data_IF_333197435251
#
_entry.id   IF_333197435251
#
_cell.length_a   1.000
_cell.length_b   1.000
_cell.length_c   1.000
_cell.angle_alpha   90.00
_cell.angle_beta   90.00
_cell.angle_gamma   90.00
#
_symmetry.space_group_name_H-M   'P 1'
#
loop_
_entity.id
_entity.type
_entity.pdbx_description
1 polymer ?
#
# COMPACT_ATOMS: atom_id res chain seq x y z
N UNK A 1 9.50 21.91 0.11
CA UNK A 1 8.62 21.79 0.50
C UNK A 1 8.32 20.85 -0.45
N UNK A 2 8.35 19.34 -0.28
CA UNK A 2 7.93 18.35 -1.00
C UNK A 2 6.27 18.35 -0.77
N UNK A 3 5.64 18.64 -1.68
CA UNK A 3 3.69 18.56 -1.09
C UNK A 3 3.43 17.40 -0.76
N UNK A 4 2.08 16.77 -1.32
CA UNK A 4 1.50 15.74 -0.81
C UNK A 4 2.28 14.59 -1.43
N UNK A 5 3.37 14.26 -1.33
CA UNK A 5 4.17 13.44 -2.23
C UNK A 5 4.57 11.91 -1.13
N UNK A 6 4.66 11.07 -1.85
CA UNK A 6 5.00 9.92 -0.66
C UNK A 6 6.41 9.59 -0.75
N UNK A 7 7.31 9.53 -0.43
CA UNK A 7 8.67 8.68 -0.78
C UNK A 7 8.71 7.33 -0.33
N UNK A 8 8.83 6.22 -0.90
CA UNK A 8 8.91 4.60 -0.89
C UNK A 8 10.12 4.50 -1.65
N UNK A 9 10.89 4.19 -0.71
CA UNK A 9 12.24 3.26 -1.49
C UNK A 9 12.80 3.76 -1.85
N UNK A 10 12.59 5.68 -1.59
CA UNK A 10 13.80 6.19 -2.57
C UNK A 10 12.58 6.86 -4.51
N UNK A 11 11.46 6.16 -3.88
CA UNK A 11 10.57 6.71 -5.64
C UNK A 11 9.57 7.57 -4.88
N UNK A 12 9.24 8.60 -5.45
CA UNK A 12 8.24 9.78 -5.63
C UNK A 12 6.74 9.27 -5.83
N UNK A 13 5.70 8.96 -5.25
CA UNK A 13 4.58 8.99 -5.89
C UNK A 13 3.51 10.04 -5.20
N UNK A 14 2.63 10.56 -5.91
CA UNK A 14 2.08 11.81 -6.45
C UNK A 14 0.41 11.63 -6.30
N UNK A 15 -0.69 11.87 -6.06
CA UNK A 15 -1.83 10.88 -5.92
C UNK A 15 -2.36 11.23 -7.91
N UNK A 16 -3.25 10.64 -7.87
CA UNK A 16 -3.90 9.27 -6.66
C UNK A 16 -3.03 8.01 -6.27
N UNK A 17 -3.57 7.94 -4.62
CA UNK A 17 -2.44 6.56 -4.11
C UNK A 17 -3.42 5.54 -4.57
N UNK A 18 -2.59 4.34 -5.19
CA UNK A 18 -3.34 3.02 -5.21
C UNK A 18 -2.79 2.06 -4.47
N UNK A 19 -3.06 1.46 -3.35
CA UNK A 19 -2.52 0.38 -2.88
C UNK A 19 -3.17 -1.01 -2.83
N UNK A 20 -2.26 -2.07 -3.33
CA UNK A 20 -3.03 -3.56 -3.55
C UNK A 20 -2.31 -4.52 -2.93
N UNK A 21 -3.30 -5.11 -1.91
CA UNK A 21 -2.92 -6.14 -1.18
C UNK A 21 -3.55 -7.78 -1.73
N UNK A 22 -2.60 -8.63 -1.85
CA UNK A 22 -3.27 -9.92 -1.88
C UNK A 22 -3.09 -10.72 -0.84
N UNK A 23 -4.36 -11.76 -0.44
CA UNK A 23 -4.50 -12.89 0.31
C UNK A 23 -5.73 -12.48 0.48
N UNK A 24 -6.74 -13.36 1.59
CA UNK A 24 -8.30 -13.52 2.35
C UNK A 24 -8.40 -12.47 2.44
N UNK A 25 -9.70 -11.61 1.50
CA UNK A 25 -10.01 -10.48 1.22
C UNK A 25 -10.66 -9.70 2.66
N UNK A 26 -11.76 -10.84 3.53
CA UNK A 26 -12.40 -10.53 4.68
C UNK A 26 -11.45 -10.20 5.83
N UNK A 27 -10.25 -11.14 5.46
CA UNK A 27 -9.38 -10.88 6.74
C UNK A 27 -8.92 -9.67 6.71
N UNK A 28 -8.18 -9.23 5.53
CA UNK A 28 -7.93 -7.70 4.57
C UNK A 28 -8.67 -6.78 5.71
N UNK A 29 -9.61 -6.91 5.05
CA UNK A 29 -10.83 -5.94 4.88
C UNK A 29 -11.15 -5.52 6.58
N UNK A 30 -11.45 -6.61 7.30
CA UNK A 30 -11.57 -6.72 9.00
C UNK A 30 -9.73 -5.72 9.50
N UNK A 31 -9.18 -5.63 9.19
CA UNK A 31 -7.71 -5.38 9.27
C UNK A 31 -7.97 -3.91 9.30
N UNK A 32 -8.25 -3.91 7.99
CA UNK A 32 -8.19 -2.14 7.56
C UNK A 32 -9.43 -1.23 8.68
N UNK A 33 -10.51 -1.91 8.79
CA UNK A 33 -11.31 -1.91 9.61
C UNK A 33 -11.44 -1.60 11.09
N UNK A 34 -10.38 -2.32 11.70
CA UNK A 34 -9.83 -2.46 13.26
C UNK A 34 -8.60 -1.25 13.23
N UNK A 35 -8.26 -0.85 12.41
CA UNK A 35 -6.65 0.07 12.31
C UNK A 35 -7.09 1.44 12.40
N UNK A 36 -7.22 1.85 13.63
CA UNK A 36 -6.99 3.15 14.24
C UNK A 36 -6.64 4.33 13.40
N UNK A 37 -5.30 4.10 13.08
CA UNK A 37 -5.01 4.89 11.49
C UNK A 37 -5.78 4.90 10.25
N UNK A 38 -6.26 3.79 10.01
CA UNK A 38 -7.09 3.89 8.64
C UNK A 38 -8.37 4.81 9.11
N UNK A 39 -8.63 4.27 10.34
CA UNK A 39 -10.28 4.95 10.28
C UNK A 39 -10.23 6.46 11.03
N UNK A 40 -8.95 6.87 11.06
CA UNK A 40 -8.67 8.28 11.61
C UNK A 40 -8.49 9.23 10.01
N UNK A 41 -7.67 8.40 9.01
CA UNK A 41 -7.43 8.68 7.20
C UNK A 41 -8.74 9.16 6.73
N UNK A 42 -9.86 8.03 7.13
CA UNK A 42 -11.09 7.61 6.35
C UNK A 42 -12.05 8.82 7.20
N UNK A 43 -11.97 9.28 8.43
CA UNK A 43 -12.88 10.25 8.72
C UNK A 43 -12.33 11.74 8.04
N UNK A 44 -10.69 11.80 8.30
CA UNK A 44 -10.68 13.03 7.71
C UNK A 44 -10.27 13.59 6.26
N UNK A 45 -10.70 12.43 5.27
CA UNK A 45 -10.67 12.42 3.78
C UNK A 45 -12.38 12.61 4.25
N UNK A 46 -13.33 12.38 4.67
CA UNK A 46 -14.63 12.74 4.89
C UNK A 46 -14.81 13.60 5.14
N UNK A 47 -14.39 15.09 6.39
CA UNK A 47 -14.22 16.04 6.56
C UNK A 47 -14.00 16.99 5.22
N UNK A 48 -12.35 16.94 4.70
CA UNK A 48 -11.86 17.13 3.67
C UNK A 48 -12.65 17.14 2.57
N UNK A 49 -13.25 16.10 2.03
CA UNK A 49 -13.90 15.78 0.85
C UNK A 49 -12.90 15.22 0.05
N UNK A 50 -12.20 14.42 0.52
CA UNK A 50 -11.10 13.63 -0.31
C UNK A 50 -11.19 12.40 -0.37
N UNK A 51 -11.53 11.43 -0.88
CA UNK A 51 -11.75 10.35 -1.50
C UNK A 51 -10.69 9.34 -0.31
N UNK A 52 -11.64 8.10 -0.38
CA UNK A 52 -11.05 7.18 0.06
C UNK A 52 -11.67 5.72 -0.10
N UNK A 53 -11.05 4.76 -0.48
CA UNK A 53 -12.01 3.58 -1.17
C UNK A 53 -11.37 1.99 -1.14
N UNK A 54 -12.19 1.30 -0.82
CA UNK A 54 -11.44 0.15 -0.90
C UNK A 54 -12.60 -1.30 -1.54
N UNK A 55 -12.18 -1.58 -2.56
CA UNK A 55 -12.42 -2.72 -3.00
C UNK A 55 -11.95 -4.06 -3.35
N UNK A 56 -12.71 -5.10 -3.37
CA UNK A 56 -11.97 -6.67 -3.69
C UNK A 56 -11.98 -6.81 -5.12
N UNK A 57 -10.77 -7.19 -5.11
CA UNK A 57 -10.24 -7.79 -6.92
C UNK A 57 -9.86 -9.05 -6.99
N UNK A 58 -10.52 -9.47 -8.02
CA UNK A 58 -10.71 -11.21 -7.79
C UNK A 58 -9.18 -11.78 -8.59
N UNK A 59 -8.81 -11.15 -9.29
CA UNK A 59 -7.19 -10.79 -9.69
C UNK A 59 -6.32 -9.82 -9.50
N UNK A 60 -4.99 -9.73 -8.91
CA UNK A 60 -3.83 -8.77 -8.62
C UNK A 60 -2.84 -9.19 -9.49
N UNK A 61 -2.22 -8.89 -10.31
CA UNK A 61 -0.57 -9.17 -10.52
C UNK A 61 0.01 -8.31 -9.85
N UNK A 62 1.00 -8.95 -9.41
CA UNK A 62 2.45 -8.20 -8.60
C UNK A 62 3.23 -8.55 -9.13
N UNK A 63 4.09 -7.44 -10.28
CA UNK A 63 5.09 -7.67 -10.71
C UNK A 63 6.38 -8.05 -9.96
N UNK A 64 7.61 -9.16 -10.81
CA UNK A 64 8.33 -9.67 -9.87
C UNK A 64 9.27 -7.90 -9.13
N UNK A 65 9.78 -8.40 -8.10
CA UNK A 65 10.57 -7.10 -7.71
C UNK A 65 12.21 -6.86 -8.43
N UNK A 66 12.20 -5.84 -9.08
CA UNK A 66 13.61 -5.85 -10.13
C UNK A 66 14.13 -4.45 -8.82
N UNK A 67 13.92 -4.15 -7.92
CA UNK A 67 15.34 -3.34 -7.00
C UNK A 67 16.21 -4.61 -6.46
N UNK A 68 17.31 -3.93 -6.27
CA UNK A 68 18.81 -4.31 -5.77
C UNK A 68 17.79 -5.45 -4.15
N UNK A 69 18.35 -6.53 -4.25
CA UNK A 69 18.33 -7.45 -2.88
C UNK A 69 19.57 -7.22 -2.76
N UNK A 70 20.31 -6.11 -2.01
CA UNK A 70 21.88 -6.62 -1.07
C UNK A 70 21.44 -7.92 -0.41
N UNK A 71 22.19 -9.23 -0.79
CA UNK A 71 21.84 -10.30 -0.32
C UNK A 71 23.70 -10.85 0.61
N UNK A 72 23.26 -10.43 1.93
CA UNK A 72 24.52 -10.26 2.69
C UNK A 72 24.79 -11.58 3.21
N UNK A 73 23.94 -12.74 2.93
CA UNK A 73 24.13 -13.61 3.78
C UNK A 73 24.13 -15.17 2.63
N UNK A 74 22.81 -14.95 1.53
CA UNK A 74 22.50 -16.17 0.75
C UNK A 74 23.24 -15.96 0.06
N UNK A 75 23.25 -17.28 -0.33
CA UNK A 75 24.51 -17.66 -2.14
C UNK A 75 23.20 -18.87 -2.37
N UNK A 76 23.63 -18.66 -3.91
CA UNK A 76 23.03 -19.27 -4.82
C UNK A 76 23.55 -20.89 -4.42
N UNK A 77 23.13 -21.86 -4.29
CA UNK A 77 23.44 -23.49 -3.84
C UNK A 77 23.92 -24.06 -5.23
N UNK A 78 24.85 -24.70 -5.25
CA UNK A 78 25.39 -25.19 -6.38
C UNK A 78 25.00 -26.57 -7.22
#
# INVERSE_FOLDING_TARGET
CVGNTLLLHGRRYSPEFVIQAIGDPARLRATLDASPGVRAFDEAARIYGLGYSVTNEADIVAPAYRGSVDLRYAKVPE
#
